data_IF_847717873571
#
_entry.id   IF_847717873571
#
_cell.length_a   1.000
_cell.length_b   1.000
_cell.length_c   1.000
_cell.angle_alpha   90.00
_cell.angle_beta   90.00
_cell.angle_gamma   90.00
#
_symmetry.space_group_name_H-M   'P 1'
#
loop_
_entity.id
_entity.type
_entity.pdbx_description
1 polymer ?
#
# COMPACT_ATOMS: atom_id res chain seq x y z
N UNK A 1 -35.29 -9.82 -57.43
CA UNK A 1 -34.74 -9.05 -56.18
C UNK A 1 -35.10 -10.50 -55.55
N UNK A 2 -34.17 -10.34 -54.26
CA UNK A 2 -34.06 -11.11 -52.88
C UNK A 2 -33.93 -12.42 -53.06
N UNK A 3 -32.86 -12.92 -52.50
CA UNK A 3 -32.07 -13.73 -52.58
C UNK A 3 -32.83 -14.60 -50.74
N UNK A 4 -32.94 -15.53 -50.99
CA UNK A 4 -33.50 -16.63 -49.67
C UNK A 4 -31.97 -16.46 -49.03
N UNK A 5 -32.13 -16.27 -47.49
CA UNK A 5 -30.89 -16.99 -46.99
C UNK A 5 -31.38 -17.77 -45.83
N UNK A 6 -30.50 -19.14 -45.51
CA UNK A 6 -31.04 -20.10 -44.69
C UNK A 6 -30.59 -20.00 -43.39
N UNK A 7 -31.79 -20.52 -42.54
CA UNK A 7 -31.42 -20.62 -41.15
C UNK A 7 -30.42 -21.89 -40.83
N UNK A 8 -29.31 -21.11 -40.45
CA UNK A 8 -27.93 -22.47 -40.06
C UNK A 8 -27.53 -21.95 -38.11
N UNK A 9 -27.83 -22.87 -37.05
CA UNK A 9 -27.47 -22.96 -36.15
C UNK A 9 -26.64 -21.70 -35.61
N UNK A 10 -27.16 -20.97 -34.53
CA UNK A 10 -26.64 -20.07 -33.51
C UNK A 10 -25.50 -20.82 -32.48
N UNK A 11 -24.39 -21.26 -33.04
CA UNK A 11 -23.33 -22.08 -32.13
C UNK A 11 -23.07 -21.28 -30.64
N UNK A 12 -23.01 -22.11 -29.57
CA UNK A 12 -22.61 -21.84 -28.47
C UNK A 12 -21.62 -20.87 -28.39
N UNK A 13 -21.93 -19.52 -28.09
CA UNK A 13 -20.74 -18.85 -27.16
C UNK A 13 -20.60 -18.38 -25.78
N UNK A 14 -19.88 -19.23 -25.40
CA UNK A 14 -19.40 -19.75 -24.20
C UNK A 14 -18.82 -17.77 -23.54
N UNK A 15 -19.74 -17.80 -22.79
CA UNK A 15 -19.24 -16.50 -21.79
C UNK A 15 -18.59 -16.62 -20.94
N UNK A 16 -17.02 -16.63 -21.14
CA UNK A 16 -15.93 -16.41 -20.55
C UNK A 16 -15.88 -14.91 -19.94
N UNK A 17 -17.14 -15.02 -18.65
CA UNK A 17 -16.87 -13.83 -17.45
C UNK A 17 -15.01 -14.10 -16.70
N UNK A 18 -14.40 -13.76 -17.98
CA UNK A 18 -13.32 -12.56 -16.83
C UNK A 18 -13.85 -10.93 -17.23
N UNK A 19 -14.39 -10.82 -15.74
CA UNK A 19 -14.88 -9.95 -14.55
C UNK A 19 -12.98 -8.94 -14.06
N UNK A 20 -12.37 -9.41 -15.09
CA UNK A 20 -11.43 -7.97 -14.96
C UNK A 20 -11.74 -6.82 -15.50
N UNK A 21 -12.71 -6.23 -15.08
CA UNK A 21 -13.33 -4.89 -14.84
C UNK A 21 -12.09 -4.04 -15.08
N UNK A 22 -11.28 -3.96 -16.29
CA UNK A 22 -10.52 -2.50 -16.08
C UNK A 22 -11.27 -1.32 -16.06
N UNK A 23 -11.77 -0.11 -15.45
CA UNK A 23 -11.07 0.76 -15.36
C UNK A 23 -10.10 1.43 -15.65
N UNK A 24 -9.70 2.14 -16.91
CA UNK A 24 -8.57 2.73 -17.19
C UNK A 24 -7.78 3.95 -15.83
N UNK A 25 -6.98 3.51 -15.22
CA UNK A 25 -7.00 4.73 -14.07
C UNK A 25 -6.62 5.67 -15.06
N UNK A 26 -6.95 6.58 -14.47
CA UNK A 26 -6.17 8.22 -15.26
C UNK A 26 -4.63 8.40 -14.60
N UNK A 27 -3.73 8.00 -15.81
CA UNK A 27 -2.32 7.59 -15.67
C UNK A 27 -2.20 9.18 -15.78
N UNK A 28 -1.91 9.94 -14.77
CA UNK A 28 -0.99 11.24 -14.49
C UNK A 28 -0.24 10.99 -13.08
N UNK A 29 0.93 11.06 -13.28
CA UNK A 29 2.12 11.16 -12.21
C UNK A 29 2.21 12.69 -11.36
N UNK A 30 0.97 13.24 -11.69
CA UNK A 30 1.38 14.20 -10.84
C UNK A 30 0.19 14.04 -9.20
N UNK A 31 1.10 14.46 -8.02
CA UNK A 31 1.02 14.33 -6.50
C UNK A 31 0.22 15.04 -6.56
N UNK A 32 -1.13 15.54 -6.87
CA UNK A 32 -2.45 16.83 -6.15
C UNK A 32 -2.70 16.56 -5.33
N UNK A 33 -3.07 17.57 -4.76
CA UNK A 33 -3.42 17.44 -3.07
C UNK A 33 -4.30 16.89 -2.65
N UNK A 34 -4.59 15.97 -1.13
CA UNK A 34 -5.44 15.42 -0.40
C UNK A 34 -6.78 15.70 -1.21
N UNK A 35 -6.87 17.13 -1.76
CA UNK A 35 -8.33 17.57 -1.86
C UNK A 35 -8.64 17.31 -3.33
N UNK A 36 -7.60 16.21 -3.97
CA UNK A 36 -8.16 16.71 -5.64
C UNK A 36 -9.30 16.43 -5.76
N UNK A 37 -10.29 16.69 -6.54
CA UNK A 37 -11.40 16.61 -6.82
C UNK A 37 -11.89 15.47 -7.56
N UNK A 38 -10.43 14.34 -8.39
CA UNK A 38 -10.70 12.93 -8.30
C UNK A 38 -11.54 12.41 -7.27
N UNK A 39 -10.91 12.44 -6.29
CA UNK A 39 -11.30 11.98 -5.10
C UNK A 39 -12.91 11.34 -4.98
N UNK A 40 -13.81 12.90 -5.06
CA UNK A 40 -15.29 12.63 -4.93
C UNK A 40 -15.57 11.73 -6.57
N UNK A 41 -15.44 11.12 -7.24
CA UNK A 41 -15.68 10.71 -8.27
C UNK A 41 -15.21 8.90 -7.66
N UNK A 42 -13.79 9.20 -7.26
CA UNK A 42 -13.84 8.07 -6.23
C UNK A 42 -14.81 7.21 -5.08
N UNK A 43 -15.20 8.39 -4.56
CA UNK A 43 -16.42 8.10 -3.52
C UNK A 43 -17.37 7.58 -4.29
N UNK A 44 -17.81 7.99 -5.39
CA UNK A 44 -19.21 8.07 -6.15
C UNK A 44 -18.71 6.42 -6.59
N UNK A 45 -17.79 6.26 -7.05
CA UNK A 45 -17.59 4.59 -7.72
C UNK A 45 -17.49 3.83 -5.94
N UNK A 46 -16.88 3.94 -5.07
CA UNK A 46 -16.96 3.05 -4.00
C UNK A 46 -18.87 2.93 -3.62
N UNK A 47 -19.67 3.71 -3.47
CA UNK A 47 -20.85 4.27 -3.53
C UNK A 47 -21.62 3.00 -4.50
N UNK A 48 -21.60 3.38 -5.95
CA UNK A 48 -21.87 2.22 -6.76
C UNK A 48 -22.06 0.75 -6.62
N UNK A 49 -20.32 0.90 -6.44
CA UNK A 49 -20.15 -1.27 -6.23
C UNK A 49 -20.62 -1.15 -4.61
N UNK A 50 -20.94 -0.52 -3.64
CA UNK A 50 -21.29 -0.98 -2.32
C UNK A 50 -23.28 -1.00 -2.70
N UNK A 51 -23.83 -0.33 -3.81
CA UNK A 51 -25.02 -0.79 -4.23
C UNK A 51 -24.90 -2.13 -4.63
N UNK A 52 -24.01 -2.23 -6.03
CA UNK A 52 -24.38 -3.64 -6.67
C UNK A 52 -23.53 -4.66 -5.97
N UNK A 53 -23.81 -4.47 -4.25
CA UNK A 53 -23.68 -5.79 -3.48
C UNK A 53 -22.10 -6.61 -3.12
N UNK A 54 -21.23 -5.34 -3.40
CA UNK A 54 -20.03 -5.54 -3.75
C UNK A 54 -19.96 -4.77 -2.27
N UNK A 55 -18.56 -5.43 -1.51
CA UNK A 55 -18.01 -4.79 -0.45
C UNK A 55 -17.00 -3.98 -0.66
N UNK A 56 -16.84 -3.04 -0.16
CA UNK A 56 -15.19 -1.67 0.10
C UNK A 56 -14.50 -2.03 0.91
N UNK A 57 -13.70 -2.46 0.96
CA UNK A 57 -11.84 -2.62 2.48
C UNK A 57 -11.31 -1.50 1.88
N UNK A 58 -11.29 -0.47 2.81
CA UNK A 58 -9.82 0.45 2.78
C UNK A 58 -8.84 0.02 3.82
N UNK A 59 -7.40 -0.06 2.85
CA UNK A 59 -6.34 -0.50 4.19
C UNK A 59 -5.76 1.01 4.06
N UNK A 60 -5.53 1.00 5.16
CA UNK A 60 -5.02 2.30 5.32
C UNK A 60 -3.07 2.41 5.26
N UNK A 61 -2.85 3.30 4.62
CA UNK A 61 -1.88 3.52 4.41
C UNK A 61 -0.40 4.15 5.44
N UNK A 62 -0.40 3.43 6.98
CA UNK A 62 -0.30 3.56 7.54
C UNK A 62 1.42 2.45 7.69
N UNK A 63 2.15 3.31 8.33
CA UNK A 63 3.66 2.47 9.23
C UNK A 63 3.00 2.40 10.00
N UNK A 64 3.69 0.98 10.89
CA UNK A 64 3.07 0.56 12.61
C UNK A 64 3.84 1.81 13.56
N UNK A 65 4.44 2.57 12.73
CA UNK A 65 5.07 3.18 14.20
C UNK A 65 5.09 4.96 13.53
N UNK A 66 4.82 5.81 14.31
CA UNK A 66 5.02 7.21 13.82
C UNK A 66 6.23 8.18 14.08
N UNK A 67 7.38 7.15 14.01
CA UNK A 67 8.80 7.17 14.21
C UNK A 67 8.96 6.96 12.90
N UNK A 68 8.73 5.82 12.47
CA UNK A 68 8.81 4.91 11.17
C UNK A 68 9.26 5.81 9.83
N UNK A 69 8.63 6.90 10.34
CA UNK A 69 9.08 7.57 8.63
C UNK A 69 10.24 7.69 8.17
N UNK A 70 11.18 7.53 8.92
CA UNK A 70 12.23 7.06 8.23
C UNK A 70 12.59 5.70 7.63
N UNK A 71 12.65 6.01 6.03
CA UNK A 71 13.20 5.45 5.14
C UNK A 71 13.73 3.69 5.36
N UNK A 72 14.77 4.22 6.25
CA UNK A 72 15.70 3.37 6.48
C UNK A 72 15.28 2.03 7.19
N UNK A 73 13.63 2.49 8.22
CA UNK A 73 13.28 1.37 9.07
C UNK A 73 12.02 0.39 8.36
N UNK A 74 12.38 1.15 7.32
CA UNK A 74 11.28 0.43 6.04
C UNK A 74 11.52 -1.29 5.33
N UNK A 75 12.83 -1.41 6.05
CA UNK A 75 13.30 -2.90 5.91
C UNK A 75 13.41 -3.91 6.83
N UNK A 76 12.47 -3.13 8.32
CA UNK A 76 11.97 -4.58 9.65
C UNK A 76 10.82 -5.19 9.01
N UNK A 77 10.08 -4.44 8.24
CA UNK A 77 8.97 -4.97 8.16
C UNK A 77 7.98 -5.07 7.02
N UNK A 78 6.46 -5.82 6.00
CA UNK A 78 6.18 -5.56 5.17
C UNK A 78 4.95 -5.51 5.75
N UNK A 79 3.80 -4.68 4.60
CA UNK A 79 2.80 -4.75 4.99
C UNK A 79 1.90 -6.02 4.03
N UNK A 80 2.75 -6.69 3.54
CA UNK A 80 2.05 -7.52 2.55
C UNK A 80 1.76 -8.98 3.10
N UNK A 81 0.32 -8.61 3.27
CA UNK A 81 -0.21 -10.17 3.84
C UNK A 81 -1.35 -10.41 2.72
N UNK A 82 -1.52 -11.52 2.71
CA UNK A 82 -2.51 -12.42 1.85
C UNK A 82 -3.43 -12.88 2.57
N UNK A 83 -4.86 -12.37 2.05
CA UNK A 83 -5.92 -13.09 2.18
C UNK A 83 -6.89 -13.47 0.66
N UNK A 84 -7.58 -15.05 1.16
CA UNK A 84 -8.21 -15.79 -0.17
C UNK A 84 -9.39 -15.80 0.21
N UNK A 85 -10.40 -15.75 -0.51
CA UNK A 85 -11.71 -15.70 -0.57
C UNK A 85 -11.74 -17.43 -0.43
N UNK A 86 -12.38 -17.41 0.58
CA UNK A 86 -12.66 -19.27 0.86
C UNK A 86 -13.77 -20.11 -0.13
N UNK A 87 -14.20 -19.17 -0.77
CA UNK A 87 -15.48 -20.22 -1.86
C UNK A 87 -14.73 -20.22 -3.10
N UNK A 88 -13.88 -18.80 -3.52
CA UNK A 88 -13.37 -18.65 -4.68
C UNK A 88 -11.89 -18.00 -4.36
N UNK A 89 -11.08 -19.19 -4.01
CA UNK A 89 -9.33 -19.17 -4.12
C UNK A 89 -8.49 -18.21 -4.98
N UNK A 90 -9.50 -17.71 -6.26
CA UNK A 90 -8.50 -17.28 -7.53
C UNK A 90 -8.81 -15.74 -6.91
N UNK A 91 -9.68 -15.37 -5.50
CA UNK A 91 -10.11 -13.93 -5.67
C UNK A 91 -8.99 -13.90 -4.17
N UNK A 92 -7.84 -12.83 -4.55
CA UNK A 92 -7.34 -12.27 -3.11
C UNK A 92 -7.26 -11.24 -2.43
N UNK A 93 -7.33 -10.70 -1.70
CA UNK A 93 -7.16 -9.75 -0.70
C UNK A 93 -5.81 -9.22 -0.25
N UNK A 94 -5.22 -8.70 -0.55
CA UNK A 94 -3.87 -7.96 0.41
C UNK A 94 -3.44 -6.29 0.35
N UNK A 95 -2.76 -5.71 1.36
CA UNK A 95 -2.32 -4.64 1.32
C UNK A 95 -1.38 -4.89 0.19
N UNK A 96 -1.01 -3.78 -1.06
CA UNK A 96 -0.37 -3.79 -1.86
C UNK A 96 1.00 -2.89 -1.65
N UNK A 97 0.97 -2.32 -0.57
CA UNK A 97 2.09 -0.91 0.03
C UNK A 97 3.16 -1.83 0.40
N UNK A 98 4.16 -1.72 -1.01
CA UNK A 98 5.32 -2.51 -0.96
C UNK A 98 6.32 -1.19 -0.67
N UNK A 99 7.11 -1.77 0.60
CA UNK A 99 8.42 -1.31 1.16
C UNK A 99 9.45 -1.12 0.40
N UNK A 100 9.37 -2.32 -0.42
CA UNK A 100 10.45 -1.74 -2.00
C UNK A 100 9.77 -1.09 -3.06
N UNK A 101 10.09 -0.03 -3.10
CA UNK A 101 9.29 1.12 -4.05
C UNK A 101 9.25 0.20 -5.13
N UNK A 102 10.48 -0.69 -5.37
CA UNK A 102 10.55 -0.96 -6.89
C UNK A 102 9.31 -1.57 -7.52
N UNK A 103 8.50 -2.69 -6.60
CA UNK A 103 7.13 -3.16 -6.37
C UNK A 103 5.88 -2.69 -6.52
N UNK A 104 6.24 -1.45 -6.37
CA UNK A 104 4.81 -0.38 -5.62
C UNK A 104 3.70 -0.74 -7.00
N UNK A 105 2.66 -1.18 -6.76
CA UNK A 105 1.58 -1.11 -8.17
C UNK A 105 1.10 0.46 -8.14
N UNK A 106 1.99 0.97 -9.49
CA UNK A 106 1.77 2.07 -10.28
C UNK A 106 0.08 2.49 -10.49
N UNK A 107 -0.60 1.30 -10.38
CA UNK A 107 -2.27 1.40 -10.99
C UNK A 107 -3.08 1.36 -9.41
N UNK A 108 -2.36 1.11 -8.39
CA UNK A 108 -2.86 1.18 -7.00
C UNK A 108 -3.81 2.23 -6.76
N UNK A 109 -5.29 1.84 -6.26
CA UNK A 109 -6.16 3.03 -6.34
C UNK A 109 -6.36 3.79 -4.93
N UNK A 110 -5.73 4.24 -4.73
CA UNK A 110 -5.33 5.47 -3.13
C UNK A 110 -6.69 6.70 -3.11
N UNK A 111 -7.56 6.43 -2.09
CA UNK A 111 -8.44 7.08 -1.64
C UNK A 111 -7.60 8.13 -0.63
N UNK A 112 -7.86 9.45 -0.64
CA UNK A 112 -7.22 10.71 -0.39
C UNK A 112 -5.58 10.54 0.06
N UNK A 113 -5.21 9.48 -1.02
CA UNK A 113 -3.44 9.28 -0.59
C UNK A 113 -3.16 8.42 0.54
N UNK A 114 -4.20 8.23 1.11
CA UNK A 114 -4.16 7.24 2.44
C UNK A 114 -4.57 6.33 2.44
N UNK A 115 -5.66 5.96 1.78
CA UNK A 115 -6.50 4.89 1.61
C UNK A 115 -6.33 3.71 0.40
N UNK A 116 -5.37 2.59 0.43
CA UNK A 116 -5.98 1.62 -0.49
C UNK A 116 -7.72 1.66 -0.98
N UNK A 117 -7.77 1.73 -1.92
CA UNK A 117 -9.56 0.84 -2.33
C UNK A 117 -9.37 -0.21 -3.12
N UNK A 118 -10.00 -1.62 -2.31
CA UNK A 118 -10.36 -2.75 -2.33
C UNK A 118 -12.29 -2.88 -2.52
N UNK A 119 -12.25 -3.32 -3.78
CA UNK A 119 -13.57 -3.78 -4.39
C UNK A 119 -13.62 -5.32 -3.86
N UNK A 120 -14.43 -5.84 -3.15
CA UNK A 120 -14.30 -7.49 -3.17
C UNK A 120 -15.59 -7.91 -2.78
N UNK A 121 -15.71 -9.11 -3.59
CA UNK A 121 -17.35 -9.55 -3.82
C UNK A 121 -17.50 -9.84 -2.12
N UNK A 122 -18.69 -10.26 -1.68
CA UNK A 122 -18.99 -10.67 -0.24
C UNK A 122 -18.47 -12.19 -0.09
N UNK A 123 -18.12 -12.46 0.87
CA UNK A 123 -17.68 -14.11 1.57
C UNK A 123 -17.02 -13.99 2.41
N UNK A 124 -16.17 -15.09 3.24
CA UNK A 124 -15.46 -15.17 3.98
C UNK A 124 -14.11 -15.40 3.54
N UNK A 125 -13.23 -14.73 4.00
CA UNK A 125 -11.85 -14.36 3.58
C UNK A 125 -10.77 -14.75 5.07
N UNK A 126 -9.86 -15.65 4.27
CA UNK A 126 -9.01 -16.21 5.03
C UNK A 126 -7.37 -15.98 5.23
N UNK A 127 -6.57 -15.95 6.43
CA UNK A 127 -5.31 -14.34 6.07
C UNK A 127 -4.44 -16.25 5.79
N UNK A 128 -3.52 -16.63 4.60
CA UNK A 128 -3.13 -17.52 4.38
C UNK A 128 -1.60 -17.19 3.85
N UNK A 129 -0.97 -15.91 4.23
CA UNK A 129 0.33 -15.84 3.64
C UNK A 129 0.18 -14.01 3.81
N UNK A 130 2.32 -14.06 3.08
CA UNK A 130 2.49 -12.71 3.13
C UNK A 130 3.81 -12.69 2.76
N UNK A 131 4.19 -11.84 2.02
CA UNK A 131 5.52 -11.65 1.39
C UNK A 131 6.53 -10.37 2.28
N UNK A 132 7.29 -11.08 2.06
CA UNK A 132 8.69 -10.61 3.17
C UNK A 132 9.96 -10.48 2.52
N UNK A 133 11.09 -10.22 2.80
CA UNK A 133 12.87 -9.97 2.32
C UNK A 133 13.50 -9.90 2.95
N UNK A 134 14.68 -10.68 2.36
CA UNK A 134 16.11 -11.27 3.09
C UNK A 134 16.80 -10.13 2.16
N UNK A 135 17.37 -9.28 2.63
CA UNK A 135 18.15 -7.89 1.90
C UNK A 135 19.35 -8.41 1.64
N UNK A 136 20.38 -7.98 0.96
CA UNK A 136 21.80 -8.31 0.64
C UNK A 136 21.97 -9.71 0.97
N UNK A 137 21.27 -10.56 0.20
CA UNK A 137 21.22 -11.66 -0.39
C UNK A 137 21.09 -12.31 -1.52
N UNK A 138 21.66 -13.23 -1.87
CA UNK A 138 21.35 -13.70 -3.29
C UNK A 138 21.10 -15.20 -3.28
N UNK A 139 20.28 -16.00 -4.44
CA UNK A 139 18.90 -17.20 -4.37
C UNK A 139 20.06 -18.55 -3.94
N UNK A 140 21.30 -18.46 -4.87
CA UNK A 140 22.35 -19.65 -4.33
C UNK A 140 22.64 -19.74 -3.25
N UNK A 141 23.00 -18.65 -2.47
CA UNK A 141 23.46 -18.47 -1.18
C UNK A 141 22.20 -19.19 -0.22
N UNK A 142 21.15 -19.61 -0.99
CA UNK A 142 20.25 -20.93 0.03
C UNK A 142 20.90 -21.99 0.20
N UNK A 143 21.61 -22.38 -0.88
CA UNK A 143 22.04 -23.50 -0.58
C UNK A 143 21.50 -24.93 -1.35
N UNK A 144 20.20 -24.68 -1.66
CA UNK A 144 18.96 -25.62 -1.60
C UNK A 144 19.28 -26.58 -2.59
N UNK A 145 19.17 -27.98 -2.84
CA UNK A 145 19.28 -28.79 -3.77
C UNK A 145 18.27 -29.23 -5.32
N UNK A 146 18.87 -29.19 -6.39
CA UNK A 146 17.87 -29.15 -7.28
C UNK A 146 16.59 -30.48 -6.95
N UNK A 147 15.46 -30.20 -7.40
CA UNK A 147 14.29 -30.56 -6.94
C UNK A 147 13.28 -30.81 -7.87
N UNK A 148 12.15 -32.36 -8.28
CA UNK A 148 11.05 -30.92 -8.84
C UNK A 148 10.21 -30.42 -8.05
N UNK A 149 8.96 -29.80 -9.45
CA UNK A 149 8.15 -28.83 -8.32
C UNK A 149 7.47 -29.80 -7.34
N UNK A 150 7.01 -29.14 -6.40
CA UNK A 150 6.70 -29.84 -5.17
C UNK A 150 7.76 -30.14 -4.38
N UNK A 151 8.64 -30.53 -4.54
CA UNK A 151 9.73 -30.92 -4.04
C UNK A 151 9.95 -30.79 -2.31
N UNK A 152 9.88 -29.32 -2.37
CA UNK A 152 9.90 -28.46 -1.27
C UNK A 152 8.78 -27.82 -0.56
N UNK A 153 8.19 -28.54 -0.92
CA UNK A 153 6.82 -27.99 0.12
C UNK A 153 6.32 -28.65 1.74
N UNK A 154 6.14 -28.20 2.15
CA UNK A 154 5.25 -28.88 3.66
C UNK A 154 4.02 -28.43 3.99
N UNK A 155 3.68 -29.64 5.20
CA UNK A 155 2.36 -30.01 5.38
C UNK A 155 2.02 -28.24 6.37
N UNK A 156 2.63 -27.20 6.44
CA UNK A 156 2.58 -26.40 6.76
C UNK A 156 2.25 -24.99 6.08
N UNK A 157 3.00 -25.54 4.61
CA UNK A 157 3.06 -24.71 3.73
C UNK A 157 4.25 -24.40 3.23
N UNK A 158 4.48 -23.38 2.86
CA UNK A 158 5.43 -23.24 1.63
C UNK A 158 6.41 -21.79 1.71
N UNK A 159 7.30 -21.72 1.82
CA UNK A 159 8.04 -20.55 1.52
C UNK A 159 9.06 -20.89 -0.16
N UNK A 160 8.40 -19.95 -1.03
CA UNK A 160 8.88 -19.30 -2.42
C UNK A 160 9.83 -18.37 -2.31
N UNK A 161 11.11 -18.63 -2.30
CA UNK A 161 12.23 -17.88 -2.48
C UNK A 161 12.68 -17.66 -3.83
N UNK A 162 13.03 -16.21 -4.82
CA UNK A 162 13.01 -15.91 -5.53
C UNK A 162 13.65 -14.89 -5.92
N UNK A 163 15.02 -14.63 -6.41
CA UNK A 163 16.10 -13.19 -6.71
C UNK A 163 15.04 -12.33 -6.72
N UNK A 164 15.41 -11.06 -6.69
CA UNK A 164 14.67 -9.88 -6.47
C UNK A 164 15.64 -8.59 -6.32
N UNK A 165 15.19 -7.52 -6.86
CA UNK A 165 16.16 -6.06 -6.17
C UNK A 165 15.60 -5.50 -5.07
N UNK A 166 16.02 -4.82 -4.13
CA UNK A 166 15.03 -4.22 -3.15
C UNK A 166 15.85 -2.64 -3.05
N UNK A 167 15.10 -1.67 -3.28
CA UNK A 167 15.79 -0.37 -3.21
C UNK A 167 15.55 0.28 -1.68
N UNK A 168 16.97 0.14 -0.92
CA UNK A 168 17.35 0.49 0.04
C UNK A 168 17.26 2.23 0.42
N UNK A 169 16.88 2.77 1.33
CA UNK A 169 16.70 4.51 1.32
C UNK A 169 17.74 4.17 2.61
N UNK A 170 18.81 4.99 2.18
CA UNK A 170 19.82 5.06 3.60
C UNK A 170 20.25 6.86 3.54
N UNK A 171 20.79 7.16 5.08
CA UNK A 171 21.03 8.59 5.06
C UNK A 171 22.31 8.48 4.80
N UNK A 172 22.96 9.79 4.21
CA UNK A 172 24.49 10.25 3.95
C UNK A 172 24.64 11.66 3.94
N UNK A 173 25.59 12.06 4.62
CA UNK A 173 26.09 13.20 4.63
C UNK A 173 26.64 14.03 3.59
N UNK A 174 25.85 14.70 3.01
CA UNK A 174 26.24 15.64 1.73
C UNK A 174 26.50 17.25 2.16
N UNK A 175 27.26 17.81 1.63
CA UNK A 175 27.53 19.50 1.65
C UNK A 175 26.28 20.23 0.52
N UNK A 176 25.60 21.34 0.90
CA UNK A 176 25.18 21.69 0.37
C UNK A 176 25.49 22.71 0.03
N UNK A 177 25.40 23.88 -1.20
CA UNK A 177 25.45 25.30 -1.38
C UNK A 177 24.37 26.21 -0.27
N UNK A 178 24.98 27.20 -0.27
CA UNK A 178 24.38 27.91 0.11
C UNK A 178 23.17 28.34 -0.66
N UNK A 179 21.79 28.85 -0.46
CA UNK A 179 20.81 29.12 -1.31
C UNK A 179 20.49 30.62 -1.46
N UNK A 180 19.93 31.67 -2.25
CA UNK A 180 19.01 32.59 -1.78
C UNK A 180 18.03 32.78 -2.76
N UNK A 181 16.55 32.93 -2.23
CA UNK A 181 15.21 33.46 -2.46
C UNK A 181 15.10 34.56 -2.94
N UNK A 182 14.84 34.66 -4.27
CA UNK A 182 14.69 36.34 -4.72
C UNK A 182 13.16 36.90 -4.79
N UNK A 183 12.56 37.57 -4.32
CA UNK A 183 11.52 37.75 -4.58
C UNK A 183 10.79 39.55 -4.88
N UNK A 184 10.54 39.37 -5.98
CA UNK A 184 10.22 41.26 -5.97
C UNK A 184 9.02 41.80 -5.24
N UNK A 185 9.03 42.60 -4.68
CA UNK A 185 7.81 43.01 -3.75
C UNK A 185 7.99 44.52 -3.97
N UNK A 186 6.79 45.43 -3.84
CA UNK A 186 5.93 46.46 -4.09
C UNK A 186 6.02 46.91 -2.70
N UNK A 187 6.68 48.78 -2.89
CA UNK A 187 6.49 49.20 -1.72
C UNK A 187 6.42 51.13 -2.50
N UNK A 188 5.27 51.67 -1.21
CA UNK A 188 4.85 52.72 -1.69
C UNK A 188 6.06 53.53 -1.60
N UNK A 189 6.15 54.55 -2.82
CA UNK A 189 7.20 55.86 -2.93
C UNK A 189 6.49 56.60 -2.84
N UNK A 190 7.09 57.89 -1.83
CA UNK A 190 6.51 59.48 -2.20
C UNK A 190 7.33 59.93 -3.79
N UNK A 191 6.17 60.05 -4.85
CA UNK A 191 6.73 60.94 -5.75
C UNK A 191 6.70 62.25 -6.13
N UNK A 192 6.15 62.87 -5.51
CA UNK A 192 5.90 64.27 -5.11
C UNK A 192 5.87 64.88 -3.38
N UNK A 193 6.95 65.98 -3.54
CA UNK A 193 6.64 66.50 -2.19
C UNK A 193 6.13 68.09 -2.07
N UNK A 194 5.32 68.44 -0.80
CA UNK A 194 5.39 69.70 -0.90
C UNK A 194 6.44 70.44 -0.61
N UNK A 195 6.54 71.70 -0.93
CA UNK A 195 8.29 72.40 -1.29
C UNK A 195 8.48 72.79 0.37
N UNK A 196 7.22 73.29 1.17
CA UNK A 196 7.31 74.21 2.85
C UNK A 196 7.23 73.21 3.87
N UNK A 197 6.47 72.29 3.44
CA UNK A 197 6.69 71.29 4.65
C UNK A 197 7.32 70.19 4.92
N UNK A 198 7.82 69.47 3.43
CA UNK A 198 8.47 68.41 2.81
C UNK A 198 7.37 67.15 3.34
N UNK A 199 5.93 67.33 3.48
CA UNK A 199 5.10 66.35 3.86
C UNK A 199 4.56 65.70 1.97
N UNK A 200 4.62 64.41 2.38
CA UNK A 200 4.56 63.69 0.75
C UNK A 200 2.76 64.42 0.58
N UNK A 201 2.52 64.31 -1.02
CA UNK A 201 1.66 64.73 -1.49
C UNK A 201 1.18 63.98 -2.84
N UNK A 202 1.91 62.51 -3.31
CA UNK A 202 1.65 61.66 -4.04
C UNK A 202 2.27 61.11 -3.85
N UNK A 203 1.88 59.55 -3.98
CA UNK A 203 2.23 57.93 -3.89
C UNK A 203 2.48 57.47 -4.87
N UNK A 204 3.48 56.82 -5.40
CA UNK A 204 3.45 55.53 -6.83
C UNK A 204 3.93 54.31 -5.54
N UNK A 205 3.87 53.11 -6.80
CA UNK A 205 4.14 52.04 -6.34
C UNK A 205 5.76 51.84 -6.89
N UNK A 206 6.82 51.28 -6.36
CA UNK A 206 7.74 50.79 -6.64
C UNK A 206 8.07 49.49 -6.41
N UNK A 207 8.42 48.68 -7.67
CA UNK A 207 8.71 46.86 -7.31
C UNK A 207 10.56 47.40 -7.16
N UNK A 208 10.80 46.10 -6.36
CA UNK A 208 12.07 46.45 -5.83
C UNK A 208 12.59 44.71 -6.15
N UNK A 209 13.91 44.29 -6.05
CA UNK A 209 14.06 42.93 -5.66
C UNK A 209 14.39 42.70 -4.32
N UNK A 210 14.14 41.88 -3.59
CA UNK A 210 14.47 42.27 -2.51
C UNK A 210 14.88 40.15 -2.07
N UNK A 211 16.66 40.01 -1.83
CA UNK A 211 17.28 38.29 -2.12
C UNK A 211 17.46 38.74 -0.13
N UNK A 212 16.38 37.45 -0.48
CA UNK A 212 16.42 36.63 1.29
C UNK A 212 17.48 35.67 1.61
N UNK A 213 18.46 35.42 2.36
CA UNK A 213 19.46 34.11 2.36
C UNK A 213 18.21 33.16 2.41
N UNK A 214 18.69 31.88 1.87
CA UNK A 214 17.60 30.43 1.97
C UNK A 214 18.48 30.04 3.11
N UNK A 215 18.42 28.75 2.98
CA UNK A 215 19.31 27.63 3.37
C UNK A 215 21.24 27.77 3.37
N UNK A 216 21.62 27.79 4.41
CA UNK A 216 23.13 28.07 4.63
C UNK A 216 23.72 27.21 4.07
N UNK A 217 24.62 27.47 3.43
CA UNK A 217 26.20 25.98 2.92
C UNK A 217 25.93 25.53 4.38
N UNK A 218 25.91 24.08 3.99
CA UNK A 218 25.89 23.44 5.15
C UNK A 218 26.12 21.86 4.95
N UNK A 219 26.79 21.19 5.85
CA UNK A 219 26.49 19.55 5.62
C UNK A 219 25.35 19.18 6.17
N UNK A 220 24.45 18.18 5.31
CA UNK A 220 23.21 18.27 5.67
C UNK A 220 22.68 16.79 5.34
N UNK A 221 22.15 16.04 5.97
CA UNK A 221 21.72 14.55 6.25
C UNK A 221 20.60 14.52 5.07
N UNK A 222 20.90 13.92 4.12
CA UNK A 222 19.82 13.54 2.89
C UNK A 222 19.63 12.03 3.27
N UNK A 223 18.61 12.06 2.50
CA UNK A 223 17.90 10.30 2.58
C UNK A 223 18.27 10.40 0.99
N UNK A 224 18.90 9.13 0.67
CA UNK A 224 19.33 9.04 -0.93
C UNK A 224 18.99 7.04 -0.63
N UNK A 225 19.22 6.55 -1.89
CA UNK A 225 18.52 5.27 -2.56
C UNK A 225 19.50 4.71 -3.05
N UNK A 226 19.50 3.30 -2.80
CA UNK A 226 20.65 2.43 -3.88
C UNK A 226 19.61 0.93 -3.61
N UNK A 227 19.80 0.48 -4.97
CA UNK A 227 19.16 -0.94 -5.47
C UNK A 227 19.93 -1.76 -5.35
N UNK A 228 19.72 -2.75 -3.74
CA UNK A 228 20.41 -4.18 -3.42
C UNK A 228 19.98 -5.08 -4.23
N UNK A 229 20.81 -6.52 -4.08
CA UNK A 229 19.69 -7.35 -4.05
C UNK A 229 19.34 -8.47 -2.98
N UNK A 230 18.65 -9.07 -3.31
CA UNK A 230 17.34 -9.49 -1.92
C UNK A 230 17.06 -10.61 -3.17
N UNK A 231 16.36 -11.62 -1.41
CA UNK A 231 15.09 -12.47 -1.47
C UNK A 231 13.60 -12.42 -1.62
N UNK A 232 13.24 -12.46 -2.34
CA UNK A 232 11.80 -12.38 -2.12
C UNK A 232 11.49 -13.47 -1.61
N UNK A 233 10.91 -13.77 -0.37
CA UNK A 233 9.83 -14.55 0.65
C UNK A 233 8.63 -14.78 0.35
N UNK A 234 8.06 -15.57 0.16
CA UNK A 234 6.19 -15.76 -0.08
C UNK A 234 5.98 -16.82 0.36
N UNK A 235 5.94 -16.34 2.09
CA UNK A 235 4.95 -17.50 2.77
C UNK A 235 3.95 -17.54 2.52
N UNK A 236 3.09 -18.97 2.22
CA UNK A 236 1.96 -19.43 1.88
C UNK A 236 1.51 -20.51 2.73
N UNK A 237 0.70 -20.38 3.28
CA UNK A 237 0.12 -21.39 3.92
C UNK A 237 -1.63 -21.99 3.57
N UNK A 238 -2.10 -23.75 3.72
CA UNK A 238 -3.11 -24.13 3.44
C UNK A 238 -4.21 -23.26 4.01
N UNK A 239 -5.29 -23.41 3.75
CA UNK A 239 -6.62 -22.76 4.38
C UNK A 239 -7.11 -22.97 5.19
N UNK A 240 -7.03 -24.63 5.01
CA UNK A 240 -6.91 -25.12 6.71
C UNK A 240 -6.24 -24.76 8.07
N UNK A 241 -5.14 -24.33 7.83
CA UNK A 241 -4.34 -23.53 8.87
C UNK A 241 -4.17 -22.05 8.87
N UNK A 242 -5.31 -21.50 7.94
CA UNK A 242 -5.29 -19.74 8.06
C UNK A 242 -5.26 -18.96 9.74
N UNK A 243 -4.39 -18.36 9.16
CA UNK A 243 -4.29 -17.14 11.12
C UNK A 243 -5.24 -16.63 11.37
N UNK A 244 -5.80 -16.12 10.53
CA UNK A 244 -7.51 -15.82 10.93
C UNK A 244 -8.38 -15.41 9.57
N UNK A 245 -9.41 -15.07 10.18
CA UNK A 245 -10.79 -14.91 9.03
C UNK A 245 -11.30 -13.78 9.26
N UNK A 246 -11.99 -13.25 8.20
CA UNK A 246 -12.99 -12.12 7.86
C UNK A 246 -14.16 -12.70 6.96
N UNK A 247 -15.14 -11.63 7.45
CA UNK A 247 -16.52 -12.21 6.72
C UNK A 247 -17.05 -11.02 6.39
N UNK A 248 -17.24 -10.19 5.07
CA UNK A 248 -17.66 -9.45 4.31
C UNK A 248 -19.16 -9.72 3.65
N UNK A 249 -20.11 -8.67 4.44
CA UNK A 249 -21.26 -8.51 3.91
C UNK A 249 -21.48 -7.71 2.30
N UNK A 250 -22.55 -7.88 1.54
CA UNK A 250 -22.40 -7.01 0.22
C UNK A 250 -23.13 -5.69 0.74
N UNK A 251 -22.65 -4.44 0.21
CA UNK A 251 -22.82 -3.36 0.39
C UNK A 251 -22.03 -2.89 2.14
N UNK A 252 -20.79 -3.75 2.51
CA UNK A 252 -20.39 -3.57 3.71
C UNK A 252 -18.86 -2.53 2.97
N UNK A 253 -18.69 -1.43 3.73
CA UNK A 253 -17.86 -0.08 4.10
C UNK A 253 -16.48 -0.58 5.22
N UNK A 254 -15.58 -1.40 4.79
CA UNK A 254 -15.02 -1.61 6.24
C UNK A 254 -13.30 -1.18 6.28
N UNK A 255 -12.87 -0.59 7.12
CA UNK A 255 -11.57 -0.28 7.38
C UNK A 255 -10.72 -1.76 7.76
N UNK A 256 -9.79 -1.84 6.99
CA UNK A 256 -8.97 -3.31 7.45
C UNK A 256 -7.89 -3.16 8.81
N UNK A 257 -7.75 -3.80 9.32
CA UNK A 257 -6.90 -3.95 10.42
C UNK A 257 -5.44 -3.54 10.30
N UNK A 258 -4.29 -3.19 11.10
CA UNK A 258 -3.10 -2.71 10.60
C UNK A 258 -2.62 -4.18 10.22
N UNK A 259 -1.96 -4.78 9.69
CA UNK A 259 -1.43 -6.08 9.50
C UNK A 259 -0.19 -5.94 9.09
N UNK A 260 0.87 -6.94 9.20
CA UNK A 260 2.43 -6.70 9.03
C UNK A 260 3.09 -8.02 9.33
N UNK A 261 4.11 -8.34 8.20
CA UNK A 261 5.21 -8.90 9.16
C UNK A 261 6.39 -8.20 9.31
N UNK A 262 6.78 -8.39 10.71
CA UNK A 262 8.05 -8.08 11.02
C UNK A 262 9.34 -8.84 10.61
N UNK A 263 10.08 -7.94 9.73
CA UNK A 263 11.23 -8.92 9.22
C UNK A 263 12.26 -9.22 9.69
N UNK A 264 12.47 -10.90 10.17
CA UNK A 264 11.80 -12.00 9.28
C UNK A 264 11.04 -12.71 10.45
N UNK A 265 9.49 -12.61 9.40
CA UNK A 265 8.67 -13.30 10.12
C UNK A 265 7.68 -14.69 9.90
N UNK A 266 9.02 -15.85 9.42
CA UNK A 266 8.47 -17.10 8.81
C UNK A 266 9.71 -17.71 9.17
N UNK A 267 9.46 -19.17 9.31
CA UNK A 267 10.72 -20.14 9.16
C UNK A 267 10.32 -21.18 8.71
N UNK A 268 11.43 -21.27 7.85
CA UNK A 268 11.95 -22.55 7.39
C UNK A 268 12.18 -23.30 7.37
N UNK A 269 12.67 -24.70 6.67
CA UNK A 269 13.56 -25.74 7.28
C UNK A 269 14.71 -26.21 5.84
N UNK A 270 15.64 -25.17 6.34
CA UNK A 270 16.60 -24.96 5.11
C UNK A 270 16.91 -26.20 4.59
N UNK A 271 17.43 -27.57 4.83
CA UNK A 271 17.82 -29.01 4.80
C UNK A 271 16.77 -29.19 4.07
N UNK A 272 15.63 -29.14 3.42
CA UNK A 272 14.92 -29.51 2.83
C UNK A 272 14.19 -28.84 1.83
N UNK A 273 14.89 -27.54 1.60
CA UNK A 273 14.35 -26.82 0.59
C UNK A 273 14.96 -27.37 -0.87
N UNK A 274 14.46 -27.01 -2.00
CA UNK A 274 14.50 -27.49 -3.37
C UNK A 274 14.66 -26.31 -4.36
N UNK A 275 15.50 -26.09 -4.77
CA UNK A 275 15.33 -25.37 -6.42
C UNK A 275 14.99 -25.99 -7.09
N UNK A 276 13.64 -26.02 -7.40
CA UNK A 276 12.54 -26.10 -8.58
C UNK A 276 12.91 -25.41 -10.06
N UNK A 277 13.16 -24.51 -9.85
CA UNK A 277 13.38 -23.76 -11.30
C UNK A 277 14.80 -22.70 -10.66
N UNK A 278 15.44 -22.24 -12.10
CA UNK A 278 17.00 -21.25 -11.49
C UNK A 278 16.14 -20.24 -10.79
N UNK A 279 15.19 -19.65 -10.89
CA UNK A 279 15.05 -18.56 -10.09
C UNK A 279 14.19 -18.40 -9.09
N UNK A 280 14.09 -20.29 -8.79
CA UNK A 280 12.78 -20.28 -7.58
C UNK A 280 12.84 -21.62 -6.82
N UNK A 281 13.44 -21.32 -5.46
CA UNK A 281 13.17 -22.37 -4.51
C UNK A 281 12.02 -22.42 -3.49
N UNK A 282 11.60 -24.16 -3.21
CA UNK A 282 10.62 -24.14 -2.78
C UNK A 282 11.43 -24.68 -1.15
N UNK A 283 10.74 -24.14 0.01
CA UNK A 283 10.67 -24.44 1.31
C UNK A 283 9.86 -24.54 2.18
N UNK A 284 10.04 -26.04 3.18
CA UNK A 284 8.82 -26.32 3.82
C UNK A 284 8.75 -25.53 4.66
N UNK A 285 7.08 -24.49 5.37
CA UNK A 285 7.71 -23.84 5.79
C UNK A 285 7.37 -24.40 7.57
N UNK A 286 7.94 -24.32 8.71
CA UNK A 286 7.35 -24.30 9.60
C UNK A 286 6.63 -23.44 10.75
N UNK A 287 7.20 -21.69 10.50
CA UNK A 287 6.04 -21.15 10.71
C UNK A 287 5.46 -19.93 10.02
N UNK A 288 4.92 -19.07 10.57
CA UNK A 288 4.65 -17.52 9.44
C UNK A 288 3.72 -17.00 11.13
N UNK A 289 4.61 -15.71 11.40
CA UNK A 289 3.30 -14.84 11.88
C UNK A 289 3.26 -13.53 11.44
N UNK A 290 1.96 -12.93 11.78
CA UNK A 290 1.41 -12.37 11.11
C UNK A 290 0.98 -10.78 12.80
N UNK A 291 1.46 -9.90 12.42
CA UNK A 291 1.43 -9.35 13.66
C UNK A 291 0.10 -8.12 13.36
N UNK A 292 -0.97 -8.25 14.01
CA UNK A 292 -2.34 -7.33 13.84
C UNK A 292 -2.32 -6.34 14.71
N UNK A 293 -2.93 -4.97 14.48
CA UNK A 293 -3.39 -3.83 15.49
C UNK A 293 -4.78 -3.51 15.21
N UNK A 294 -5.95 -2.79 15.86
CA UNK A 294 -6.95 -2.38 15.13
C UNK A 294 -6.53 -1.49 14.28
N UNK A 295 -8.12 -1.48 13.25
CA UNK A 295 -8.58 -0.47 12.09
C UNK A 295 -8.14 1.05 12.55
N UNK A 296 -7.59 1.82 12.55
CA UNK A 296 -7.00 2.94 12.65
C UNK A 296 -8.24 3.82 12.69
N UNK A 297 -9.09 3.66 13.06
CA UNK A 297 -10.79 4.72 13.30
C UNK A 297 -10.31 6.38 13.29
N UNK A 298 -9.93 6.43 14.35
CA UNK A 298 -9.37 7.66 14.82
C UNK A 298 -8.76 8.67 13.78
N UNK A 299 -7.81 8.08 13.13
CA UNK A 299 -7.09 8.96 12.09
C UNK A 299 -7.49 8.44 10.59
N UNK A 300 -8.98 7.50 10.28
CA UNK A 300 -9.69 7.72 9.13
C UNK A 300 -10.47 9.01 9.37
N UNK A 301 -11.37 8.91 10.29
CA UNK A 301 -12.60 10.28 11.13
C UNK A 301 -12.10 11.34 11.25
N UNK A 302 -10.82 11.26 11.51
CA UNK A 302 -10.18 13.42 11.37
C UNK A 302 -9.51 13.70 10.22
N UNK A 303 -8.97 12.40 9.35
CA UNK A 303 -9.16 12.59 7.96
C UNK A 303 -9.92 13.13 7.06
N UNK A 304 -11.25 12.31 6.86
CA UNK A 304 -12.07 12.78 6.24
C UNK A 304 -12.81 14.20 6.69
N UNK A 305 -12.39 14.31 8.17
CA UNK A 305 -12.96 15.94 8.30
C UNK A 305 -12.62 17.34 8.24
N UNK A 306 -11.49 16.86 7.86
CA UNK A 306 -10.52 17.69 7.33
C UNK A 306 -10.81 18.10 5.52
N UNK A 307 -11.43 17.14 4.81
CA UNK A 307 -11.36 17.61 3.57
C UNK A 307 -12.56 18.47 2.89
N UNK A 308 -12.32 19.60 2.13
CA UNK A 308 -12.65 20.80 2.06
C UNK A 308 -13.62 20.72 1.18
N UNK A 309 -13.38 19.19 -0.12
CA UNK A 309 -14.18 19.14 -1.41
C UNK A 309 -14.90 18.16 -1.42
N UNK A 310 -15.67 17.91 -0.09
CA UNK A 310 -16.67 16.83 -0.05
C UNK A 310 -17.74 16.89 0.01
N UNK A 311 -19.26 16.67 -0.96
CA UNK A 311 -21.03 17.26 -0.60
C UNK A 311 -20.85 16.41 0.46
N UNK A 312 -22.40 16.81 0.97
CA UNK A 312 -22.83 15.85 1.88
C UNK A 312 -22.80 14.38 1.82
N UNK A 313 -23.79 13.89 0.95
CA UNK A 313 -23.71 12.47 0.39
C UNK A 313 -22.10 11.59 0.45
N UNK A 314 -21.16 12.69 0.09
CA UNK A 314 -19.86 11.57 -0.09
C UNK A 314 -19.33 11.68 1.80
N UNK A 315 -19.77 12.72 2.48
CA UNK A 315 -19.44 12.76 3.73
C UNK A 315 -20.59 11.23 4.72
N UNK A 316 -21.76 11.44 4.32
CA UNK A 316 -22.41 10.01 4.85
C UNK A 316 -21.83 9.24 4.53
N UNK A 317 -21.70 8.68 2.93
CA UNK A 317 -20.69 7.47 2.57
C UNK A 317 -19.87 7.23 3.86
N UNK A 318 -18.63 8.30 4.07
CA UNK A 318 -17.47 8.17 4.92
C UNK A 318 -17.82 7.99 5.98
N UNK A 319 -19.15 8.46 6.85
CA UNK A 319 -19.71 7.85 8.03
C UNK A 319 -20.05 6.49 8.27
N UNK A 320 -20.33 5.83 7.10
CA UNK A 320 -20.68 4.19 6.99
C UNK A 320 -19.44 3.71 7.21
N UNK A 321 -18.34 3.84 7.17
CA UNK A 321 -17.02 3.33 7.08
C UNK A 321 -17.10 2.12 9.02
N UNK A 322 -16.81 1.33 8.86
CA UNK A 322 -16.74 0.46 10.09
C UNK A 322 -15.37 -0.53 10.19
N UNK A 323 -15.32 -0.85 11.57
CA UNK A 323 -13.81 -1.75 11.50
C UNK A 323 -13.99 -2.71 11.29
N UNK A 324 -12.58 -3.48 10.52
CA UNK A 324 -13.14 -5.09 10.18
C UNK A 324 -12.67 -5.69 11.41
N UNK A 325 -13.37 -6.33 11.64
CA UNK A 325 -13.88 -7.36 12.50
C UNK A 325 -12.97 -8.75 11.96
N UNK A 326 -11.64 -9.39 12.67
CA UNK A 326 -11.23 -10.40 12.19
C UNK A 326 -11.61 -11.98 13.27
N UNK A 327 -11.50 -13.03 13.28
CA UNK A 327 -11.27 -14.17 14.00
C UNK A 327 -10.38 -14.62 13.76
N UNK A 328 -9.68 -14.49 14.99
CA UNK A 328 -8.58 -15.37 15.38
C UNK A 328 -8.61 -17.13 15.20
N UNK A 329 -7.73 -17.78 14.16
CA UNK A 329 -7.96 -19.09 13.34
C UNK A 329 -6.56 -19.34 13.63
N UNK A 330 -5.54 -19.06 14.47
CA UNK A 330 -3.91 -19.67 14.65
C UNK A 330 -3.99 -19.54 15.94
N UNK A 331 -2.33 -19.88 16.53
CA UNK A 331 -2.31 -19.37 17.67
C UNK A 331 -2.18 -17.70 18.19
N UNK A 332 -2.90 -17.18 18.84
CA UNK A 332 -2.90 -15.80 19.40
C UNK A 332 -1.48 -15.69 20.44
N UNK A 333 -0.35 -14.73 20.13
CA UNK A 333 0.34 -14.43 21.15
C UNK A 333 -0.02 -13.39 21.89
N UNK A 334 0.52 -13.30 23.06
CA UNK A 334 0.94 -11.67 23.67
C UNK A 334 1.47 -10.69 22.95
N UNK A 335 -0.27 -9.68 23.50
CA UNK A 335 0.26 -8.07 22.42
C UNK A 335 1.98 -7.81 22.89
N UNK A 336 2.22 -7.37 21.55
CA UNK A 336 3.57 -6.46 21.48
C UNK A 336 3.22 -4.96 21.72
N UNK A 337 4.19 -4.40 22.30
CA UNK A 337 3.87 -2.76 22.18
C UNK A 337 3.91 -2.26 21.23
N UNK A 338 5.15 -2.71 20.20
CA UNK A 338 5.81 -1.96 19.01
C UNK A 338 4.56 -2.60 17.47
N UNK A 339 4.83 -3.92 17.57
CA UNK A 339 4.27 -4.37 16.66
C UNK A 339 3.10 -4.83 16.73
N UNK A 340 2.12 -5.42 17.95
CA UNK A 340 1.14 -5.71 17.88
C UNK A 340 0.91 -6.80 18.49
N UNK A 341 -0.61 -7.57 18.08
CA UNK A 341 -0.82 -9.04 18.72
C UNK A 341 -0.50 -10.03 17.49
N UNK A 342 0.13 -11.03 17.77
CA UNK A 342 0.88 -12.04 16.96
C UNK A 342 -0.13 -12.88 16.55
N UNK A 343 -0.42 -13.42 15.28
CA UNK A 343 -0.88 -14.79 14.94
C UNK A 343 -0.29 -15.36 14.01
N UNK A 344 0.08 -16.85 15.03
CA UNK A 344 1.13 -17.98 14.34
C UNK A 344 0.24 -18.91 14.23
N UNK A 345 0.71 -19.93 13.48
CA UNK A 345 0.55 -21.30 13.14
C UNK A 345 0.47 -22.12 14.47
N UNK A 346 -0.49 -23.00 14.56
CA UNK A 346 -0.79 -23.52 15.51
C UNK A 346 0.04 -24.55 15.93
N UNK A 347 0.94 -24.78 16.78
CA UNK A 347 1.69 -26.70 17.08
C UNK A 347 1.00 -27.56 17.06
N UNK A 348 1.19 -28.45 16.52
CA UNK A 348 0.51 -29.41 16.96
C UNK A 348 -0.83 -30.40 15.90
N UNK A 349 -1.14 -30.68 14.12
CA UNK A 349 -2.08 -31.18 14.10
C UNK A 349 -1.64 -32.04 13.36
#
# INVERSE_FOLDING_TARGET
MMLSRPRVALSALTLTLALSGCVAPSSTADYGTMDDPRYAQLLDLIDAALQDNMAVVLVADLMPHATLKDAMTMTQWTGNVIWLNAAEPRITFGRKFQNNSLQRDKDATYLFKAFEVHILPPGKYLLTGGDDYRLNALLDQVGAQPGPAGSGRGANGTAYLSPELYREFYKETNWHPGSTSTQIRTRKVCTAVHMASGACVSWGEQQYTETTPGVQAGYYEDTTSRDIPAIKVQARIPPRQALASFTLKGGQFVLSRRMHLKTPSYQYKQSACRAVDPKMIECPLENLTVYTRPAPMAFSQKLFAQRANLSDQHRALLARLEPMQITPLGHQGMEDPIWGVPLSLRKGK
#
